data_IF_009385014845
#
_entry.id   IF_009385014845
#
_cell.length_a   1.000
_cell.length_b   1.000
_cell.length_c   1.000
_cell.angle_alpha   90.00
_cell.angle_beta   90.00
_cell.angle_gamma   90.00
#
_symmetry.space_group_name_H-M   'P 1'
#
loop_
_entity.id
_entity.type
_entity.pdbx_description
1 polymer ?
#
# COMPACT_ATOMS: atom_id res chain seq x y z
N UNK A 1 38.68 -19.81 19.41
CA UNK A 1 37.70 -19.79 19.02
C UNK A 1 38.22 -18.52 17.58
N UNK A 2 38.00 -19.03 16.77
CA UNK A 2 38.37 -17.80 15.38
C UNK A 2 36.38 -17.01 15.25
N UNK A 3 36.99 -15.95 15.41
CA UNK A 3 35.56 -14.72 15.19
C UNK A 3 34.60 -15.15 14.12
N UNK A 4 33.54 -14.90 14.26
CA UNK A 4 32.64 -15.43 13.02
C UNK A 4 32.79 -14.50 11.96
N UNK A 5 32.96 -14.64 10.68
CA UNK A 5 32.83 -14.10 9.66
C UNK A 5 31.64 -13.16 9.75
N UNK A 6 32.38 -11.97 9.44
CA UNK A 6 30.86 -10.71 9.12
C UNK A 6 30.13 -11.38 7.51
N UNK A 7 29.06 -10.93 7.67
CA UNK A 7 28.20 -10.99 6.59
C UNK A 7 28.52 -9.73 5.60
N UNK A 8 28.79 -10.64 4.42
CA UNK A 8 28.38 -9.50 2.95
C UNK A 8 27.72 -8.33 3.24
N UNK A 9 28.35 -7.08 2.95
CA UNK A 9 27.97 -5.94 3.55
C UNK A 9 27.79 -5.00 2.10
N UNK A 10 26.68 -3.75 1.61
CA UNK A 10 27.27 -2.63 1.26
C UNK A 10 27.50 -1.72 2.09
N UNK A 11 28.87 -0.97 1.51
CA UNK A 11 29.63 0.18 2.05
C UNK A 11 29.44 1.35 0.55
N UNK A 12 29.11 2.76 0.96
CA UNK A 12 29.30 4.04 0.08
C UNK A 12 30.58 4.03 0.26
N UNK A 13 31.60 3.75 -1.08
CA UNK A 13 33.17 4.46 -1.49
C UNK A 13 32.41 6.05 -1.09
N UNK A 14 33.06 6.68 -0.75
CA UNK A 14 33.04 8.16 -0.57
C UNK A 14 33.53 8.78 -1.44
N UNK A 15 34.69 8.37 -1.87
CA UNK A 15 36.03 8.57 -2.85
C UNK A 15 35.50 8.79 -4.00
N UNK A 16 34.90 7.82 -4.51
CA UNK A 16 34.12 7.33 -6.17
C UNK A 16 32.49 8.00 -5.90
N UNK A 17 31.85 7.95 -4.79
CA UNK A 17 30.28 8.21 -5.16
C UNK A 17 29.67 6.54 -5.39
N UNK A 18 29.97 5.35 -5.37
CA UNK A 18 29.24 4.20 -5.68
C UNK A 18 29.00 3.14 -4.30
N UNK A 19 28.18 2.55 -4.35
CA UNK A 19 28.49 1.79 -3.24
C UNK A 19 29.22 0.30 -3.31
N UNK A 20 29.23 -0.12 -2.59
CA UNK A 20 30.67 -1.15 -2.92
C UNK A 20 30.38 -2.58 -1.64
N UNK A 21 30.30 -3.43 -2.42
CA UNK A 21 30.05 -4.63 -1.60
C UNK A 21 31.43 -5.27 -0.64
N UNK A 22 31.32 -5.54 0.59
CA UNK A 22 32.26 -5.89 1.11
C UNK A 22 31.95 -7.28 2.06
N UNK A 23 32.73 -8.14 1.91
CA UNK A 23 32.75 -9.49 1.95
C UNK A 23 34.16 -9.73 3.02
N UNK A 24 34.64 -9.70 4.09
CA UNK A 24 35.71 -10.02 4.58
C UNK A 24 36.60 -8.80 4.21
N UNK A 25 37.76 -9.65 2.94
CA UNK A 25 39.22 -8.97 2.68
C UNK A 25 38.54 -8.42 0.78
N UNK A 26 37.02 -9.28 0.60
CA UNK A 26 36.75 -9.22 -0.77
C UNK A 26 35.86 -7.75 -0.45
N UNK A 27 36.36 -6.94 -1.64
CA UNK A 27 35.60 -5.44 -1.93
C UNK A 27 35.39 -5.88 -3.90
N UNK A 28 33.67 -5.33 -3.93
CA UNK A 28 33.51 -5.07 -5.56
C UNK A 28 32.88 -3.50 -5.46
N UNK A 29 33.28 -2.89 -6.07
CA UNK A 29 31.89 -1.38 -6.63
C UNK A 29 30.66 -2.05 -7.25
N UNK A 30 29.75 -1.15 -6.88
CA UNK A 30 28.65 -1.61 -8.00
C UNK A 30 28.52 -0.23 -8.76
N UNK A 31 27.40 -0.55 -9.69
CA UNK A 31 27.81 0.84 -10.95
C UNK A 31 26.73 2.12 -10.38
N UNK A 32 25.96 1.77 -8.90
CA UNK A 32 24.99 2.23 -8.23
C UNK A 32 25.40 3.35 -7.52
N UNK A 33 25.33 4.65 -7.75
CA UNK A 33 25.69 5.79 -6.63
C UNK A 33 24.58 5.85 -5.76
N UNK A 34 24.81 6.89 -4.48
CA UNK A 34 24.61 7.05 -3.18
C UNK A 34 22.87 7.52 -3.52
N UNK A 35 22.04 7.74 -4.71
CA UNK A 35 20.23 7.58 -5.01
C UNK A 35 20.08 6.15 -4.72
N UNK A 36 21.12 5.34 -5.76
CA UNK A 36 20.54 3.95 -6.61
C UNK A 36 20.05 2.63 -5.07
N UNK A 37 20.46 3.06 -4.01
CA UNK A 37 20.66 1.99 -2.67
C UNK A 37 20.01 0.68 -3.36
N UNK A 38 18.82 0.65 -3.52
CA UNK A 38 18.12 -0.29 -4.08
C UNK A 38 18.24 -1.40 -4.88
N UNK A 39 18.78 -0.98 -5.71
CA UNK A 39 19.55 -1.49 -7.07
C UNK A 39 21.31 -2.10 -6.60
N UNK A 40 21.84 -0.95 -5.66
CA UNK A 40 23.12 -1.98 -4.84
C UNK A 40 22.90 -3.04 -4.61
N UNK A 41 21.84 -3.01 -3.13
CA UNK A 41 21.27 -4.09 -2.69
C UNK A 41 20.75 -5.28 -3.40
N UNK A 42 20.18 -5.35 -4.22
CA UNK A 42 19.90 -6.01 -5.52
C UNK A 42 21.18 -6.35 -5.58
N UNK A 43 22.63 -6.03 -6.30
CA UNK A 43 23.32 -6.38 -6.69
C UNK A 43 24.32 -7.32 -5.36
N UNK A 44 24.42 -7.02 -4.45
CA UNK A 44 24.59 -7.06 -3.27
C UNK A 44 24.07 -9.06 -3.23
N UNK A 45 22.49 -8.78 -3.24
CA UNK A 45 22.00 -10.10 -3.08
C UNK A 45 22.31 -10.97 -3.79
N UNK A 46 22.45 -10.66 -5.48
CA UNK A 46 23.15 -11.85 -6.42
C UNK A 46 24.36 -11.80 -6.22
N UNK A 47 25.68 -10.94 -5.74
CA UNK A 47 26.84 -11.70 -5.35
C UNK A 47 26.44 -13.06 -4.30
N UNK A 48 26.04 -12.68 -3.46
CA UNK A 48 25.14 -13.03 -2.17
C UNK A 48 25.44 -14.60 -2.73
N UNK A 49 24.41 -14.75 -3.72
CA UNK A 49 24.03 -16.15 -4.30
C UNK A 49 25.00 -16.67 -4.88
N UNK A 50 26.04 -16.13 -5.73
CA UNK A 50 26.97 -16.11 -6.98
C UNK A 50 28.48 -17.11 -5.76
N UNK A 51 28.31 -15.88 -4.70
CA UNK A 51 29.16 -16.87 -3.72
C UNK A 51 28.87 -17.71 -2.98
N UNK A 52 27.94 -18.14 -2.61
CA UNK A 52 27.23 -19.43 -2.06
C UNK A 52 27.16 -20.50 -2.71
N UNK A 53 26.42 -20.44 -4.42
CA UNK A 53 26.80 -21.16 -5.04
C UNK A 53 27.92 -21.82 -5.52
N UNK A 54 28.81 -20.93 -5.39
CA UNK A 54 30.49 -21.10 -5.73
C UNK A 54 31.13 -22.07 -4.20
N UNK A 55 30.34 -21.70 -3.30
CA UNK A 55 30.97 -22.30 -2.12
C UNK A 55 30.62 -24.40 -1.72
N UNK A 56 28.70 -23.74 -2.37
CA UNK A 56 28.26 -25.58 -2.58
C UNK A 56 29.27 -25.91 -3.83
N UNK A 57 29.79 -25.23 -4.91
CA UNK A 57 29.92 -26.14 -5.76
C UNK A 57 31.27 -27.08 -5.67
N UNK A 58 32.38 -26.45 -4.86
CA UNK A 58 33.41 -26.47 -3.91
C UNK A 58 33.58 -27.43 -2.97
N UNK A 59 32.33 -27.36 -2.17
CA UNK A 59 32.11 -28.16 -1.16
C UNK A 59 31.12 -29.67 -1.67
N UNK A 60 30.57 -29.75 -2.98
CA UNK A 60 29.97 -30.67 -3.60
C UNK A 60 31.22 -32.24 -3.77
N UNK A 61 31.43 -33.05 -2.63
CA UNK A 61 32.01 -34.33 -2.69
C UNK A 61 30.26 -34.88 -3.04
N UNK A 62 29.92 -35.14 -4.27
CA UNK A 62 28.42 -35.64 -4.83
C UNK A 62 28.54 -36.97 -4.62
N UNK A 63 27.98 -38.22 -4.14
CA UNK A 63 27.24 -39.33 -3.87
C UNK A 63 26.55 -39.46 -5.40
N UNK A 64 27.04 -40.66 -5.51
CA UNK A 64 26.27 -40.95 -7.23
C UNK A 64 24.71 -41.42 -7.06
N UNK A 65 23.93 -41.06 -6.09
CA UNK A 65 22.79 -41.64 -6.04
C UNK A 65 21.83 -41.13 -5.93
N UNK A 66 21.62 -39.34 -6.13
CA UNK A 66 20.73 -38.47 -5.98
C UNK A 66 20.22 -37.89 -6.87
N UNK A 67 18.77 -38.36 -7.15
CA UNK A 67 17.91 -37.63 -7.87
C UNK A 67 17.74 -35.96 -7.64
N UNK A 68 18.19 -35.34 -8.91
CA UNK A 68 18.12 -33.97 -8.48
C UNK A 68 16.90 -33.73 -8.04
N UNK A 69 15.97 -34.25 -8.66
CA UNK A 69 13.93 -34.09 -8.26
C UNK A 69 13.53 -33.86 -6.78
N UNK A 70 14.66 -34.63 -5.92
CA UNK A 70 14.60 -34.84 -3.71
C UNK A 70 15.19 -34.41 -3.31
N UNK A 71 15.35 -32.84 -3.48
CA UNK A 71 16.50 -32.32 -2.52
C UNK A 71 16.32 -32.56 -1.00
N UNK A 72 17.43 -32.15 -0.56
CA UNK A 72 17.44 -32.41 1.12
C UNK A 72 17.04 -30.99 1.52
N UNK A 73 16.29 -30.64 2.65
CA UNK A 73 16.38 -29.24 3.03
C UNK A 73 17.58 -28.43 3.75
N UNK A 74 18.29 -29.45 4.17
CA UNK A 74 19.96 -28.95 4.55
C UNK A 74 20.62 -28.88 3.67
N UNK A 75 20.49 -29.32 2.73
CA UNK A 75 21.37 -28.90 1.38
C UNK A 75 20.68 -27.85 0.30
N UNK A 76 20.05 -27.22 0.88
CA UNK A 76 19.50 -25.99 0.15
C UNK A 76 19.71 -24.62 1.17
N UNK A 77 20.23 -23.50 0.46
CA UNK A 77 20.22 -22.13 1.46
C UNK A 77 18.99 -21.44 1.51
N UNK A 78 18.93 -21.07 1.99
CA UNK A 78 17.97 -20.30 2.05
C UNK A 78 17.62 -18.80 0.90
N UNK A 79 19.11 -18.23 1.17
CA UNK A 79 19.80 -17.44 -0.08
C UNK A 79 19.39 -17.79 -1.51
N UNK A 80 19.84 -19.02 -1.57
CA UNK A 80 19.90 -19.52 -2.87
C UNK A 80 18.47 -19.70 -3.83
N UNK A 81 17.36 -19.87 -2.56
CA UNK A 81 15.80 -20.44 -2.65
C UNK A 81 15.31 -18.46 -2.79
N UNK A 82 15.40 -17.87 -1.91
CA UNK A 82 15.20 -16.52 -2.45
C UNK A 82 15.53 -15.94 -3.61
N UNK A 83 16.99 -15.87 -3.83
CA UNK A 83 17.36 -15.64 -5.10
C UNK A 83 16.16 -16.10 -6.29
N UNK A 84 16.37 -16.97 -6.21
CA UNK A 84 15.85 -17.91 -7.44
C UNK A 84 14.47 -16.86 -7.38
N UNK A 85 13.30 -17.24 -6.41
CA UNK A 85 12.22 -16.60 -6.32
C UNK A 85 12.14 -14.75 -6.81
N UNK A 86 13.18 -14.33 -6.70
CA UNK A 86 13.39 -13.17 -7.16
C UNK A 86 13.50 -12.82 -8.19
N UNK A 87 13.95 -13.51 -8.94
CA UNK A 87 14.12 -13.70 -10.73
C UNK A 87 13.45 -14.39 -10.91
N UNK A 88 12.14 -14.80 -10.28
CA UNK A 88 11.44 -15.39 -11.26
C UNK A 88 10.16 -14.30 -10.69
N UNK A 89 10.39 -13.29 -10.16
CA UNK A 89 9.50 -11.91 -9.58
C UNK A 89 9.76 -10.79 -10.27
N UNK A 90 11.10 -10.71 -11.25
CA UNK A 90 11.56 -9.21 -11.83
C UNK A 90 10.82 -9.66 -13.32
N UNK A 91 10.20 -8.39 -13.29
CA UNK A 91 9.14 -7.36 -14.75
C UNK A 91 8.01 -7.32 -13.61
N UNK A 92 7.94 -8.15 -12.96
CA UNK A 92 6.37 -7.53 -11.79
C UNK A 92 5.92 -6.82 -11.61
N UNK A 93 4.53 -6.46 -11.10
CA UNK A 93 4.55 -5.15 -10.48
C UNK A 93 4.59 -4.61 -8.47
N UNK A 94 5.30 -6.33 -8.34
CA UNK A 94 5.91 -6.01 -6.97
C UNK A 94 7.11 -6.24 -7.08
N UNK A 95 8.07 -6.48 -7.80
CA UNK A 95 9.19 -6.71 -7.60
C UNK A 95 10.02 -5.87 -6.89
N UNK A 96 10.14 -4.50 -6.69
CA UNK A 96 10.91 -3.60 -5.72
C UNK A 96 10.28 -4.04 -4.07
N UNK A 97 9.19 -4.75 -4.26
CA UNK A 97 8.84 -5.40 -2.75
C UNK A 97 9.43 -6.38 -2.39
N UNK A 98 9.12 -7.17 -3.17
CA UNK A 98 9.68 -8.60 -2.93
C UNK A 98 11.10 -8.47 -2.69
N UNK A 99 12.33 -7.55 -3.98
CA UNK A 99 13.36 -7.61 -3.50
C UNK A 99 13.58 -7.08 -2.05
N UNK A 100 12.85 -6.19 -1.73
CA UNK A 100 12.90 -5.25 -0.23
C UNK A 100 12.82 -6.26 1.00
N UNK A 101 11.96 -7.59 0.35
CA UNK A 101 11.20 -8.32 1.69
C UNK A 101 12.74 -8.95 1.62
N UNK A 102 13.34 -9.76 0.31
CA UNK A 102 14.27 -10.71 0.38
C UNK A 102 15.62 -9.74 0.72
N UNK A 103 15.68 -8.29 1.00
CA UNK A 103 17.15 -8.27 1.58
C UNK A 103 17.15 -8.23 3.06
N UNK A 104 15.68 -7.79 3.57
CA UNK A 104 15.84 -7.84 5.14
C UNK A 104 15.49 -9.72 5.57
N UNK A 105 15.45 -10.53 4.81
CA UNK A 105 15.33 -11.83 5.36
C UNK A 105 16.86 -12.98 4.65
N UNK A 106 16.94 -11.86 4.13
CA UNK A 106 19.00 -12.07 3.97
C UNK A 106 19.95 -12.06 5.22
N UNK A 107 19.43 -10.39 5.80
CA UNK A 107 20.24 -10.23 7.09
C UNK A 107 20.29 -11.53 8.30
N UNK A 108 19.04 -11.87 7.84
CA UNK A 108 18.70 -12.59 9.68
C UNK A 108 19.31 -14.43 9.12
N UNK A 109 18.79 -14.77 7.95
CA UNK A 109 18.57 -16.45 7.18
C UNK A 109 19.82 -16.71 6.41
N UNK A 110 20.58 -15.35 6.08
CA UNK A 110 21.02 -15.85 4.54
C UNK A 110 22.31 -16.52 4.56
N UNK A 111 23.07 -17.31 6.03
CA UNK A 111 23.84 -18.03 6.09
C UNK A 111 23.36 -19.23 6.54
N UNK A 112 21.95 -19.53 6.26
CA UNK A 112 21.04 -21.07 7.08
C UNK A 112 20.66 -21.53 5.72
N UNK A 113 20.25 -22.81 6.09
CA UNK A 113 19.28 -23.90 5.48
C UNK A 113 17.71 -23.83 5.35
N UNK A 114 17.40 -24.24 4.79
CA UNK A 114 15.87 -24.50 4.52
C UNK A 114 15.12 -25.61 5.48
N UNK A 115 16.04 -26.26 6.08
CA UNK A 115 15.90 -26.96 7.25
C UNK A 115 15.75 -26.20 8.39
N UNK A 116 16.17 -25.15 8.91
CA UNK A 116 16.65 -24.20 10.20
C UNK A 116 15.31 -23.47 9.54
N UNK A 117 14.40 -23.32 9.05
CA UNK A 117 13.35 -22.90 9.03
C UNK A 117 12.48 -23.59 10.25
N UNK A 118 12.04 -22.90 11.31
CA UNK A 118 11.12 -23.52 12.69
C UNK A 118 10.53 -22.73 12.94
N UNK A 119 9.52 -22.89 13.65
CA UNK A 119 8.20 -21.84 14.83
C UNK A 119 8.91 -21.18 15.18
N UNK A 120 9.90 -21.55 16.03
CA UNK A 120 11.21 -20.84 17.24
C UNK A 120 11.91 -19.56 15.91
N UNK A 121 12.38 -20.27 15.14
CA UNK A 121 13.37 -18.84 14.15
C UNK A 121 12.34 -18.57 13.52
N UNK A 122 11.31 -18.45 13.18
CA UNK A 122 10.57 -17.61 12.52
C UNK A 122 9.89 -16.50 13.53
N UNK A 123 9.15 -17.06 14.97
CA UNK A 123 9.36 -16.02 15.97
C UNK A 123 10.27 -15.39 16.81
N UNK A 124 11.57 -15.44 16.59
CA UNK A 124 12.60 -15.13 16.34
C UNK A 124 13.31 -13.93 15.21
N UNK A 125 12.96 -14.19 14.34
CA UNK A 125 13.03 -13.18 12.97
C UNK A 125 11.82 -11.94 13.30
N UNK A 126 10.65 -12.49 13.50
CA UNK A 126 9.31 -11.23 13.74
C UNK A 126 10.07 -10.17 15.09
N UNK A 127 10.79 -10.96 16.05
CA UNK A 127 11.25 -10.15 17.61
C UNK A 127 12.21 -9.66 17.28
N UNK A 128 13.02 -10.03 16.35
CA UNK A 128 14.47 -8.68 15.88
C UNK A 128 13.62 -8.01 15.18
N UNK A 129 12.96 -8.32 13.85
CA UNK A 129 12.25 -7.29 13.12
C UNK A 129 11.28 -5.95 13.84
N UNK A 130 10.70 -6.50 15.00
CA UNK A 130 9.85 -5.30 15.47
C UNK A 130 10.93 -4.32 16.86
N UNK A 131 12.05 -5.09 16.80
CA UNK A 131 12.92 -3.70 17.22
C UNK A 131 13.94 -3.23 16.61
N UNK A 132 13.74 -3.02 15.23
CA UNK A 132 14.45 -2.42 14.00
C UNK A 132 13.02 -1.15 14.12
N UNK A 133 13.84 0.00 13.33
CA UNK A 133 13.25 1.00 12.96
C UNK A 133 13.24 1.48 11.42
N UNK A 134 12.12 1.51 10.65
CA UNK A 134 11.95 1.95 9.31
C UNK A 134 11.94 3.36 9.55
N UNK A 135 12.18 4.02 8.49
CA UNK A 135 12.20 5.47 8.31
C UNK A 135 11.93 5.78 6.21
N UNK A 136 11.29 6.42 5.92
CA UNK A 136 10.86 6.30 4.63
C UNK A 136 12.28 7.66 4.04
N UNK A 137 12.77 7.24 2.97
CA UNK A 137 14.22 7.90 2.02
C UNK A 137 13.35 9.28 1.70
N UNK A 138 14.82 9.84 2.99
CA UNK A 138 14.79 11.38 2.92
C UNK A 138 13.97 11.88 4.00
N UNK A 139 13.37 11.23 4.88
CA UNK A 139 12.34 12.01 6.11
C UNK A 139 13.11 12.19 7.46
N UNK A 140 13.08 13.02 8.32
CA UNK A 140 13.81 13.22 9.41
C UNK A 140 13.25 12.93 10.53
N UNK A 141 14.18 12.40 11.18
CA UNK A 141 13.82 11.61 12.88
C UNK A 141 14.03 10.36 12.92
N UNK A 142 13.79 9.76 14.20
CA UNK A 142 14.42 8.07 14.44
C UNK A 142 13.41 7.37 13.77
N UNK A 143 12.46 7.23 13.19
CA UNK A 143 11.77 6.62 12.35
C UNK A 143 10.41 5.53 13.27
N UNK A 144 10.22 4.50 12.68
CA UNK A 144 8.98 3.81 12.96
C UNK A 144 9.61 2.40 13.19
N UNK A 145 8.94 1.75 14.61
CA UNK A 145 9.08 0.36 14.80
C UNK A 145 8.09 -0.04 13.70
N UNK A 146 9.24 -1.47 13.47
CA UNK A 146 8.57 -2.31 12.40
C UNK A 146 7.65 -3.50 13.26
N UNK A 147 6.09 -3.24 12.28
CA UNK A 147 5.13 -3.70 13.11
C UNK A 147 5.03 -5.33 12.95
N UNK A 148 4.58 -6.20 13.84
CA UNK A 148 4.68 -7.48 13.72
C UNK A 148 3.81 -8.31 12.27
N UNK A 149 2.90 -7.05 11.69
CA UNK A 149 2.11 -7.83 10.41
C UNK A 149 3.00 -7.37 8.95
N UNK A 150 4.50 -6.76 9.37
CA UNK A 150 5.21 -6.25 8.16
C UNK A 150 6.37 -7.49 8.36
N UNK A 151 7.05 -7.52 9.20
CA UNK A 151 7.74 -9.06 9.39
C UNK A 151 6.89 -10.40 8.86
N UNK A 152 5.52 -10.09 9.59
CA UNK A 152 4.51 -11.66 8.60
C UNK A 152 4.43 -11.37 6.99
N UNK A 153 4.59 -10.26 6.82
CA UNK A 153 4.60 -9.92 4.99
C UNK A 153 5.86 -10.43 4.40
N UNK A 154 7.25 -10.62 5.38
CA UNK A 154 8.37 -10.63 4.71
C UNK A 154 7.97 -12.03 4.98
N UNK A 155 7.96 -12.68 6.14
CA UNK A 155 7.89 -14.20 6.04
C UNK A 155 7.06 -14.92 4.89
N UNK A 156 6.01 -14.18 4.42
CA UNK A 156 4.97 -14.54 3.08
C UNK A 156 6.06 -15.20 2.15
N UNK A 157 6.79 -13.40 2.14
CA UNK A 157 7.56 -14.21 0.38
C UNK A 157 8.62 -15.30 0.82
N UNK A 158 9.12 -15.89 2.10
CA UNK A 158 10.04 -16.70 2.51
C UNK A 158 8.94 -17.87 1.85
N UNK A 159 7.65 -18.34 2.28
CA UNK A 159 7.24 -18.58 2.11
C UNK A 159 6.86 -18.70 0.69
N UNK A 160 6.55 -18.31 -0.01
CA UNK A 160 6.61 -18.22 -1.42
C UNK A 160 7.51 -18.53 -1.94
N UNK A 161 9.00 -17.96 -1.49
CA UNK A 161 9.75 -18.66 -2.04
C UNK A 161 10.15 -20.32 -1.73
N UNK A 162 9.98 -20.77 -0.74
CA UNK A 162 10.61 -21.98 -0.48
C UNK A 162 9.43 -22.59 -1.29
N UNK A 163 7.67 -22.47 -1.38
CA UNK A 163 7.17 -22.84 -2.44
C UNK A 163 7.44 -22.79 -3.64
N UNK A 164 8.31 -22.24 -3.83
CA UNK A 164 8.35 -21.99 -5.50
C UNK A 164 9.96 -23.04 -5.74
N UNK A 165 10.58 -22.67 -4.74
CA UNK A 165 11.65 -24.13 -5.13
C UNK A 165 11.10 -25.29 -5.45
N UNK A 166 9.99 -25.23 -4.17
CA UNK A 166 9.91 -27.34 -4.25
C UNK A 166 8.73 -27.43 -5.34
N UNK A 167 8.76 -26.55 -5.87
CA UNK A 167 7.77 -26.83 -7.35
C UNK A 167 8.70 -27.21 -8.54
N UNK A 168 10.14 -26.48 -8.56
CA UNK A 168 11.04 -26.65 -9.46
C UNK A 168 11.75 -27.88 -8.85
N UNK A 169 12.65 -27.89 -7.80
CA UNK A 169 12.98 -29.19 -7.24
C UNK A 169 12.84 -30.07 -6.54
N UNK A 170 11.23 -29.76 -6.23
CA UNK A 170 10.81 -30.58 -4.98
C UNK A 170 11.72 -31.00 -3.81
N UNK A 171 11.76 -30.79 -2.67
CA UNK A 171 12.20 -30.91 -1.48
C UNK A 171 11.51 -32.26 -0.58
N UNK A 172 12.29 -33.29 -0.74
CA UNK A 172 11.63 -33.88 0.57
C UNK A 172 11.02 -33.90 1.98
N UNK A 173 11.40 -32.64 2.21
CA UNK A 173 10.64 -32.20 3.46
C UNK A 173 10.58 -30.69 3.06
N UNK A 174 9.10 -30.32 2.97
CA UNK A 174 9.01 -28.79 2.88
C UNK A 174 8.88 -28.22 4.02
N UNK A 175 9.47 -27.14 4.46
CA UNK A 175 9.85 -26.23 5.70
C UNK A 175 8.37 -25.47 5.86
N UNK A 176 7.85 -25.50 7.03
CA UNK A 176 6.19 -24.80 7.12
C UNK A 176 6.90 -23.44 8.01
N UNK A 177 6.65 -22.28 7.09
CA UNK A 177 6.76 -21.17 7.65
C UNK A 177 5.58 -20.36 8.72
N UNK A 178 5.90 -20.27 10.02
CA UNK A 178 5.35 -19.80 10.96
C UNK A 178 5.06 -17.95 10.75
N UNK A 179 3.90 -17.88 10.63
CA UNK A 179 3.24 -16.40 10.68
C UNK A 179 3.15 -15.87 11.58
N UNK A 180 3.22 -14.63 12.63
CA UNK A 180 2.85 -14.16 13.31
C UNK A 180 1.44 -14.02 13.00
N UNK A 181 0.41 -13.90 14.73
CA UNK A 181 -1.02 -13.72 14.61
C UNK A 181 -1.55 -12.42 14.07
N UNK A 182 -2.59 -12.31 13.11
CA UNK A 182 -3.12 -11.24 12.44
C UNK A 182 -3.95 -10.34 13.38
N UNK A 183 -3.58 -9.38 13.65
CA UNK A 183 -3.78 -8.15 14.15
C UNK A 183 -5.55 -8.32 13.50
N UNK A 184 -6.74 -7.76 14.43
CA UNK A 184 -8.18 -8.09 13.95
C UNK A 184 -8.03 -6.84 12.69
N UNK A 185 -8.91 -7.21 12.32
CA UNK A 185 -9.37 -5.93 10.91
C UNK A 185 -9.41 -4.66 11.81
N UNK A 186 -9.24 -3.86 11.18
CA UNK A 186 -9.48 -2.33 12.11
C UNK A 186 -10.90 -2.00 11.14
N UNK A 187 -12.03 -2.14 11.66
CA UNK A 187 -13.64 -1.80 11.15
C UNK A 187 -13.71 0.11 11.48
N UNK A 188 -13.38 0.80 10.71
CA UNK A 188 -13.29 2.25 11.00
C UNK A 188 -13.76 2.85 9.81
N UNK A 189 -15.01 3.60 10.32
CA UNK A 189 -15.66 4.25 8.70
C UNK A 189 -16.27 5.77 9.17
N UNK A 190 -16.37 6.50 8.33
CA UNK A 190 -16.87 7.86 8.06
C UNK A 190 -17.90 8.43 8.65
N UNK A 191 -18.77 8.73 9.77
CA UNK A 191 -20.05 9.44 9.76
C UNK A 191 -20.10 10.17 8.94
N UNK A 192 -21.56 10.56 8.47
CA UNK A 192 -22.03 11.71 7.56
C UNK A 192 -21.20 13.10 8.05
N UNK A 193 -21.16 13.34 9.27
CA UNK A 193 -20.50 14.49 9.98
C UNK A 193 -19.18 14.66 9.99
N UNK A 194 -18.23 13.69 9.70
CA UNK A 194 -16.96 13.40 9.57
C UNK A 194 -16.89 13.46 8.41
N UNK A 195 -17.29 12.81 7.07
CA UNK A 195 -17.49 12.67 6.00
C UNK A 195 -17.13 14.68 5.13
N UNK A 196 -18.48 15.51 6.33
CA UNK A 196 -18.76 16.50 5.34
C UNK A 196 -17.83 17.54 6.28
N UNK A 197 -17.37 17.33 7.29
CA UNK A 197 -15.60 17.88 7.37
C UNK A 197 -14.43 17.60 6.46
N UNK A 198 -14.41 16.33 6.33
CA UNK A 198 -13.37 16.37 5.07
C UNK A 198 -13.42 17.03 4.49
N UNK A 199 -15.10 16.76 3.19
CA UNK A 199 -14.84 17.48 2.08
C UNK A 199 -14.84 19.19 2.33
N UNK A 200 -15.35 19.54 3.71
CA UNK A 200 -14.91 21.42 3.89
C UNK A 200 -14.10 21.19 3.74
N UNK A 201 -13.04 20.60 4.22
CA UNK A 201 -11.31 20.90 4.08
C UNK A 201 -10.80 20.61 3.11
N UNK A 202 -11.44 20.02 2.23
CA UNK A 202 -11.08 20.03 0.54
C UNK A 202 -11.50 21.08 -0.08
N UNK A 203 -12.28 22.24 0.37
CA UNK A 203 -12.24 23.56 0.02
C UNK A 203 -11.93 24.90 0.71
N UNK A 204 -10.66 24.35 1.41
CA UNK A 204 -9.82 25.52 2.09
C UNK A 204 -10.43 25.76 3.02
N UNK A 205 -11.13 25.05 4.21
CA UNK A 205 -11.07 24.98 5.48
C UNK A 205 -10.18 24.19 6.57
N UNK A 206 -10.79 24.36 7.81
CA UNK A 206 -9.43 23.87 9.11
C UNK A 206 -10.82 24.04 10.01
N UNK A 207 -10.73 22.35 10.45
CA UNK A 207 -11.93 22.42 11.89
C UNK A 207 -11.05 22.61 12.72
N UNK A 208 -11.40 23.49 13.98
CA UNK A 208 -10.74 23.88 15.07
C UNK A 208 -11.43 23.66 16.28
N UNK A 209 -12.61 23.10 16.45
CA UNK A 209 -13.16 22.76 17.60
C UNK A 209 -14.65 22.51 17.69
N UNK A 210 -15.55 21.98 18.36
CA UNK A 210 -17.00 22.30 18.57
C UNK A 210 -17.30 23.39 19.87
N UNK A 211 -17.76 24.19 19.50
CA UNK A 211 -18.24 25.05 20.55
C UNK A 211 -18.84 24.15 21.83
N UNK A 212 -18.64 24.50 22.73
CA UNK A 212 -18.88 23.97 23.90
C UNK A 212 -20.26 23.69 24.19
N UNK A 213 -21.29 25.46 24.46
CA UNK A 213 -22.10 25.70 24.12
C UNK A 213 -23.43 25.24 23.15
N UNK A 214 -22.86 25.47 21.79
CA UNK A 214 -23.95 25.06 21.08
C UNK A 214 -23.80 23.78 20.65
N UNK A 215 -22.69 22.92 20.80
CA UNK A 215 -22.09 22.19 19.75
C UNK A 215 -21.78 22.18 18.16
N UNK A 216 -22.07 23.37 17.87
CA UNK A 216 -21.52 23.68 16.00
C UNK A 216 -20.22 23.54 16.17
N UNK A 217 -19.88 23.46 15.36
CA UNK A 217 -18.18 23.28 14.44
C UNK A 217 -17.83 24.66 14.60
N UNK A 218 -16.70 24.61 15.04
CA UNK A 218 -15.51 26.06 14.83
C UNK A 218 -14.83 26.12 13.25
N UNK A 219 -14.75 26.24 12.31
CA UNK A 219 -14.64 26.53 10.99
C UNK A 219 -13.60 27.88 10.78
N UNK A 220 -11.86 27.87 10.38
CA UNK A 220 -11.24 28.64 9.93
C UNK A 220 -10.92 28.28 8.39
N UNK A 221 -10.82 29.74 7.98
CA UNK A 221 -10.21 29.60 6.61
C UNK A 221 -9.02 29.11 6.49
N UNK A 222 -8.63 28.62 6.00
CA UNK A 222 -7.36 27.87 6.16
C UNK A 222 -6.45 27.42 4.21
N UNK A 223 -6.54 29.12 3.74
CA UNK A 223 -6.39 28.93 2.42
C UNK A 223 -4.92 28.53 1.96
N UNK A 224 -3.96 28.31 2.94
CA UNK A 224 -2.63 27.94 3.22
C UNK A 224 -2.17 26.41 2.71
N UNK A 225 -3.35 25.72 2.83
CA UNK A 225 -3.06 24.58 3.47
C UNK A 225 -2.40 23.40 1.51
N UNK A 226 -1.33 22.71 2.16
CA UNK A 226 -0.81 22.15 0.85
C UNK A 226 -1.24 21.97 -0.10
N UNK A 227 -2.77 21.74 -0.23
CA UNK A 227 -3.26 21.33 -1.09
C UNK A 227 -3.98 22.64 -2.10
N UNK A 228 -4.03 24.11 -1.37
CA UNK A 228 -4.84 25.07 -1.86
C UNK A 228 -3.62 25.72 -2.36
N UNK A 229 -2.77 25.83 -1.56
CA UNK A 229 -1.19 27.21 -1.16
C UNK A 229 -0.36 26.60 -2.83
N UNK A 230 -0.49 25.51 -3.14
CA UNK A 230 0.01 25.15 -4.73
C UNK A 230 -0.77 25.96 -5.37
N UNK A 231 -1.63 26.34 -5.40
CA UNK A 231 -2.39 26.98 -6.21
C UNK A 231 -2.28 28.44 -6.69
N UNK A 232 -2.03 28.67 -5.45
CA UNK A 232 -1.68 30.66 -5.70
C UNK A 232 -0.37 30.85 -5.94
N UNK A 233 0.44 29.70 -6.18
CA UNK A 233 1.85 30.41 -6.92
C UNK A 233 2.13 29.88 -7.68
N UNK A 234 1.30 29.25 -8.58
CA UNK A 234 1.31 28.68 -10.04
C UNK A 234 0.22 29.64 -11.15
N UNK A 235 -0.70 30.31 -10.28
CA UNK A 235 -2.21 31.16 -10.70
C UNK A 235 -1.86 32.35 -11.03
N UNK A 236 -1.61 32.93 -10.33
CA UNK A 236 -1.14 34.36 -10.23
C UNK A 236 -2.12 34.85 -8.87
N UNK A 237 -2.64 35.75 -9.42
CA UNK A 237 -3.81 36.79 -8.37
C UNK A 237 -4.98 35.44 -8.38
N UNK A 238 -5.46 34.86 -9.55
CA UNK A 238 -6.80 33.87 -9.79
C UNK A 238 -6.45 32.58 -8.95
N UNK A 239 -7.03 32.58 -7.97
CA UNK A 239 -7.63 31.47 -7.10
C UNK A 239 -8.77 30.38 -7.36
N UNK A 240 -8.01 29.72 -8.23
CA UNK A 240 -8.51 28.56 -8.74
C UNK A 240 -8.80 27.45 -7.90
N UNK A 241 -9.59 26.87 -7.39
CA UNK A 241 -9.77 26.24 -6.25
C UNK A 241 -9.18 24.71 -7.01
N UNK A 242 -8.40 23.81 -6.21
CA UNK A 242 -7.58 22.77 -6.71
C UNK A 242 -8.57 21.55 -6.28
N UNK A 243 -9.51 21.28 -7.04
CA UNK A 243 -10.77 20.26 -6.49
C UNK A 243 -10.35 18.19 -6.62
N UNK A 244 -9.42 17.96 -6.89
CA UNK A 244 -8.64 16.90 -7.17
C UNK A 244 -8.97 16.21 -5.88
N UNK A 245 -8.78 16.12 -4.54
CA UNK A 245 -8.77 15.79 -3.39
C UNK A 245 -9.95 15.86 -3.35
N UNK A 246 -11.29 16.50 -3.43
CA UNK A 246 -12.61 16.52 -3.98
C UNK A 246 -13.31 15.40 -4.29
N UNK A 247 -12.88 15.77 -5.20
CA UNK A 247 -13.44 14.77 -6.53
C UNK A 247 -12.85 13.19 -6.00
N UNK A 248 -11.82 12.79 -5.31
CA UNK A 248 -11.40 11.32 -5.15
C UNK A 248 -12.31 11.22 -3.74
N UNK A 249 -12.64 12.18 -2.45
CA UNK A 249 -13.40 11.80 -1.49
C UNK A 249 -14.69 11.45 -1.91
N UNK A 250 -15.25 12.47 -3.12
CA UNK A 250 -16.41 12.13 -3.43
C UNK A 250 -16.86 10.38 -4.40
N UNK A 251 -15.96 10.35 -5.17
CA UNK A 251 -15.24 9.20 -6.25
C UNK A 251 -15.43 8.18 -5.16
N UNK A 252 -14.49 8.00 -3.95
CA UNK A 252 -14.32 6.87 -3.23
C UNK A 252 -15.74 6.45 -2.21
N UNK A 253 -16.36 7.95 -1.53
CA UNK A 253 -17.69 7.82 -0.71
C UNK A 253 -18.65 6.91 -1.46
N UNK A 254 -18.74 7.59 -2.71
CA UNK A 254 -20.19 7.42 -3.10
C UNK A 254 -19.98 5.86 -3.74
N UNK A 255 -19.08 5.61 -4.67
CA UNK A 255 -18.40 4.24 -4.92
C UNK A 255 -17.92 3.22 -4.17
N UNK A 256 -17.30 3.40 -3.43
CA UNK A 256 -16.83 2.62 -2.45
C UNK A 256 -15.09 2.05 -3.48
N UNK A 257 -14.99 2.53 -4.45
CA UNK A 257 -13.90 2.12 -5.33
C UNK A 257 -12.49 2.40 -4.89
N UNK A 258 -11.71 1.40 -5.13
CA UNK A 258 -10.49 1.47 -4.85
C UNK A 258 -9.35 2.41 -4.80
N UNK A 259 -8.46 3.41 -4.37
CA UNK A 259 -7.75 4.28 -4.71
C UNK A 259 -6.58 4.81 -6.12
N UNK A 260 -6.59 3.65 -6.16
CA UNK A 260 -5.57 2.72 -7.62
C UNK A 260 -6.60 3.18 -8.82
N UNK A 261 -7.78 2.74 -8.60
CA UNK A 261 -8.82 2.59 -9.50
C UNK A 261 -9.17 3.47 -9.72
N UNK A 262 -10.10 4.34 -8.58
CA UNK A 262 -10.28 5.46 -8.70
C UNK A 262 -9.31 6.49 -9.28
N UNK A 263 -8.38 6.38 -8.86
CA UNK A 263 -7.43 7.99 -9.64
C UNK A 263 -7.22 7.40 -11.11
N UNK A 264 -7.13 6.10 -11.80
CA UNK A 264 -7.21 5.68 -12.84
C UNK A 264 -8.66 5.94 -13.80
N UNK A 265 -9.51 6.69 -13.20
CA UNK A 265 -10.69 6.78 -13.60
C UNK A 265 -11.03 7.84 -14.89
N UNK A 266 -11.30 7.64 -15.97
CA UNK A 266 -11.46 8.24 -17.43
C UNK A 266 -12.90 8.75 -17.91
N UNK A 267 -12.93 9.74 -18.09
CA UNK A 267 -13.97 10.61 -19.08
C UNK A 267 -14.66 9.72 -20.11
N UNK A 268 -13.86 9.14 -20.74
CA UNK A 268 -13.92 7.98 -21.78
C UNK A 268 -13.81 6.59 -21.72
N UNK A 269 -14.34 5.42 -22.55
CA UNK A 269 -13.78 4.50 -21.82
C UNK A 269 -12.65 3.74 -22.93
N UNK A 270 -12.14 3.45 -21.83
CA UNK A 270 -10.24 2.65 -21.86
C UNK A 270 -10.34 1.58 -21.71
N UNK A 271 -9.44 0.72 -22.55
CA UNK A 271 -8.92 -0.81 -22.70
C UNK A 271 -8.64 -1.09 -21.16
N UNK A 272 -7.61 -0.34 -20.78
CA UNK A 272 -7.03 -0.32 -19.39
C UNK A 272 -7.59 -0.22 -18.44
N UNK A 273 -7.49 1.04 -18.35
CA UNK A 273 -8.29 1.47 -17.53
C UNK A 273 -10.13 1.69 -16.79
N UNK A 274 -10.41 2.05 -15.93
CA UNK A 274 -11.86 2.25 -15.74
C UNK A 274 -12.66 3.64 -16.43
N UNK A 275 -13.73 3.63 -16.72
CA UNK A 275 -14.27 5.09 -17.14
C UNK A 275 -15.92 5.11 -16.59
N UNK A 276 -16.41 6.30 -17.27
CA UNK A 276 -17.67 6.87 -16.40
C UNK A 276 -18.55 6.10 -17.96
N UNK A 277 -19.82 5.72 -17.38
CA UNK A 277 -20.77 5.76 -18.62
C UNK A 277 -22.19 6.40 -18.22
N UNK A 278 -22.02 7.49 -18.79
CA UNK A 278 -23.08 8.01 -18.79
C UNK A 278 -24.29 7.83 -19.23
N UNK A 279 -24.50 6.79 -19.94
CA UNK A 279 -25.44 6.58 -20.88
C UNK A 279 -26.04 5.88 -20.04
N UNK A 280 -25.37 4.60 -19.49
CA UNK A 280 -25.88 3.59 -18.91
C UNK A 280 -25.41 3.44 -17.17
N UNK A 281 -25.33 4.64 -17.11
CA UNK A 281 -25.22 5.48 -15.50
C UNK A 281 -24.32 4.31 -14.71
N UNK A 282 -23.11 4.15 -14.93
CA UNK A 282 -21.84 2.86 -14.97
C UNK A 282 -20.78 3.24 -14.13
N UNK A 283 -19.92 3.35 -13.51
CA UNK A 283 -18.86 3.38 -13.17
C UNK A 283 -17.90 2.36 -13.44
N UNK A 284 -17.29 1.88 -14.45
CA UNK A 284 -16.47 0.55 -14.89
C UNK A 284 -15.12 1.07 -13.83
N UNK A 285 -14.95 0.32 -12.95
CA UNK A 285 -13.07 0.33 -12.36
C UNK A 285 -11.73 -0.26 -12.84
N UNK A 286 -12.22 -1.08 -14.22
CA UNK A 286 -11.12 -1.63 -14.64
C UNK A 286 -11.56 -1.37 -16.53
N UNK A 287 -10.76 -1.48 -17.67
CA UNK A 287 -11.03 -1.59 -19.09
C UNK A 287 -11.13 -3.25 -19.22
N UNK A 288 -11.98 -3.82 -20.60
CA UNK A 288 -11.73 -4.79 -20.78
C UNK A 288 -10.38 -5.93 -20.78
N UNK A 289 -9.32 -5.15 -21.14
CA UNK A 289 -7.75 -5.76 -21.22
C UNK A 289 -6.97 -5.05 -19.95
N UNK A 290 -7.63 -5.24 -18.94
CA UNK A 290 -6.80 -4.38 -17.68
C UNK A 290 -6.06 -6.08 -17.24
N UNK A 291 -4.99 -5.80 -17.02
CA UNK A 291 -4.15 -7.21 -16.38
C UNK A 291 -5.08 -8.12 -15.56
N UNK A 292 -5.01 -9.10 -15.38
CA UNK A 292 -5.54 -10.09 -14.46
C UNK A 292 -4.94 -9.58 -12.91
N UNK A 293 -5.67 -9.53 -11.62
CA UNK A 293 -6.34 -8.91 -10.73
C UNK A 293 -6.90 -9.88 -9.94
N UNK A 294 -6.19 -10.12 -8.91
CA UNK A 294 -6.83 -10.76 -7.78
C UNK A 294 -7.82 -9.77 -6.76
N UNK A 295 -7.67 -8.71 -7.04
CA UNK A 295 -8.73 -7.74 -6.43
C UNK A 295 -9.91 -7.33 -7.38
N UNK A 296 -10.98 -8.20 -7.04
CA UNK A 296 -12.28 -8.03 -8.08
C UNK A 296 -12.52 -6.73 -7.92
N UNK A 297 -12.74 -5.96 -9.40
CA UNK A 297 -13.13 -4.93 -9.97
C UNK A 297 -14.49 -4.92 -10.59
N UNK A 298 -15.41 -5.13 -10.32
CA UNK A 298 -16.29 -4.97 -10.93
C UNK A 298 -17.27 -3.46 -11.61
N UNK A 299 -17.68 -3.07 -12.08
CA UNK A 299 -18.43 -2.00 -12.74
C UNK A 299 -19.75 -1.91 -11.06
N UNK A 300 -19.87 -0.55 -10.99
CA UNK A 300 -21.06 -0.31 -10.08
C UNK A 300 -21.90 0.91 -10.58
N UNK A 301 -23.31 0.69 -10.29
CA UNK A 301 -24.22 1.57 -10.88
C UNK A 301 -23.56 2.78 -10.11
N UNK A 302 -23.52 4.18 -10.86
CA UNK A 302 -23.25 5.32 -10.09
C UNK A 302 -24.27 5.78 -9.40
N UNK A 303 -23.91 6.49 -8.34
CA UNK A 303 -25.02 7.16 -6.77
C UNK A 303 -25.51 7.90 -7.39
N UNK A 304 -26.14 8.07 -6.85
CA UNK A 304 -27.82 9.29 -7.89
C UNK A 304 -27.03 11.04 -7.10
N UNK A 305 -25.97 10.80 -5.86
CA UNK A 305 -25.63 11.93 -5.68
C UNK A 305 -24.38 12.39 -6.62
N UNK A 306 -23.72 11.61 -6.78
CA UNK A 306 -22.29 11.68 -7.71
C UNK A 306 -22.78 11.59 -9.18
N UNK A 307 -23.63 11.31 -9.76
CA UNK A 307 -23.87 11.67 -10.96
C UNK A 307 -23.87 13.46 -11.60
N UNK A 308 -24.96 13.77 -10.51
CA UNK A 308 -24.28 15.19 -11.10
C UNK A 308 -23.66 16.18 -10.58
N UNK A 309 -22.17 15.80 -9.89
CA UNK A 309 -21.08 16.30 -9.80
C UNK A 309 -20.09 15.82 -10.99
N UNK A 310 -20.23 14.19 -11.28
CA UNK A 310 -18.88 14.18 -12.53
C UNK A 310 -19.84 14.51 -13.95
N UNK A 311 -21.03 15.00 -14.08
CA UNK A 311 -21.06 15.80 -15.10
C UNK A 311 -21.04 17.04 -14.92
N UNK A 312 -20.92 17.86 -13.84
CA UNK A 312 -20.48 19.20 -13.75
C UNK A 312 -19.37 19.58 -13.95
N UNK A 313 -18.53 18.51 -13.69
CA UNK A 313 -16.67 18.45 -13.28
C UNK A 313 -16.28 17.68 -14.86
N UNK A 314 -17.04 17.14 -15.44
CA UNK A 314 -16.92 16.59 -17.14
C UNK A 314 -17.06 18.11 -17.59
N UNK A 315 -18.21 18.66 -17.66
CA UNK A 315 -18.59 20.02 -18.55
C UNK A 315 -17.28 21.19 -18.10
N UNK A 316 -16.81 20.98 -16.53
CA UNK A 316 -15.34 21.96 -16.34
C UNK A 316 -14.74 21.37 -17.29
N UNK A 317 -14.00 20.04 -16.82
CA UNK A 317 -12.84 19.81 -17.34
C UNK A 317 -12.68 19.57 -19.14
N UNK A 318 -13.76 19.97 -19.49
CA UNK A 318 -13.92 20.21 -21.59
C UNK A 318 -13.86 21.70 -21.44
N UNK A 319 -14.15 22.57 -20.64
CA UNK A 319 -13.98 24.34 -20.87
C UNK A 319 -12.40 24.43 -20.73
N UNK A 320 -11.58 23.42 -19.90
CA UNK A 320 -9.80 23.77 -19.79
C UNK A 320 -9.23 23.63 -21.15
N UNK A 321 -8.64 25.06 -21.40
CA UNK A 321 -7.83 24.97 -22.61
C UNK A 321 -6.24 25.15 -21.61
N UNK A 322 -5.51 23.67 -21.50
CA UNK A 322 -4.59 23.02 -20.92
C UNK A 322 -3.77 22.72 -22.37
N UNK A 323 -2.57 23.52 -22.09
CA UNK A 323 -1.37 23.38 -22.93
C UNK A 323 0.03 22.73 -22.30
N UNK A 324 0.61 21.93 -23.10
CA UNK A 324 1.91 21.67 -22.64
C UNK A 324 2.75 22.32 -22.76
N UNK A 325 4.20 22.06 -22.52
CA UNK A 325 5.44 22.51 -22.35
C UNK A 325 5.67 23.75 -23.87
N UNK A 326 5.01 23.28 -24.61
CA UNK A 326 5.48 22.50 -26.19
C UNK A 326 4.10 23.85 -26.82
N UNK A 327 3.11 24.29 -26.21
CA UNK A 327 1.89 24.94 -26.31
C UNK A 327 1.12 24.14 -27.01
N UNK A 328 1.33 22.92 -26.92
CA UNK A 328 0.11 21.87 -27.46
C UNK A 328 -1.01 21.57 -26.63
N UNK A 329 -2.16 21.39 -27.26
CA UNK A 329 -3.59 21.05 -26.72
C UNK A 329 -3.52 19.73 -25.12
N UNK A 330 -3.39 19.85 -24.61
CA UNK A 330 -3.63 19.28 -23.67
C UNK A 330 -4.91 18.47 -22.75
N UNK A 331 -5.75 17.45 -23.88
CA UNK A 331 -7.07 17.45 -22.86
C UNK A 331 -6.77 16.57 -21.74
N UNK A 332 -8.01 17.18 -20.81
CA UNK A 332 -8.34 16.53 -19.77
C UNK A 332 -8.74 15.29 -19.73
N UNK A 333 -8.28 13.97 -20.06
CA UNK A 333 -8.71 12.43 -19.60
C UNK A 333 -9.11 11.65 -18.41
N UNK A 334 -8.42 12.22 -17.55
CA UNK A 334 -8.88 11.59 -16.34
C UNK A 334 -10.14 12.37 -15.32
N UNK A 335 -10.74 11.73 -14.21
CA UNK A 335 -11.77 12.53 -13.45
C UNK A 335 -10.79 13.06 -12.69
N UNK A 336 -10.20 12.68 -11.91
CA UNK A 336 -9.59 12.88 -10.65
C UNK A 336 -7.74 13.70 -11.22
N UNK A 337 -7.69 14.36 -11.50
CA UNK A 337 -6.56 14.85 -11.90
C UNK A 337 -6.06 16.47 -11.45
N UNK A 338 -5.16 16.48 -11.54
CA UNK A 338 -4.36 18.10 -11.06
C UNK A 338 -3.99 18.75 -12.54
N UNK A 339 -4.55 19.91 -12.99
CA UNK A 339 -4.39 20.46 -14.06
C UNK A 339 -4.56 19.59 -15.30
N UNK A 340 -5.33 18.22 -15.44
CA UNK A 340 -5.24 17.72 -16.61
C UNK A 340 -3.76 16.47 -16.45
N UNK A 341 -3.27 16.85 -15.57
CA UNK A 341 -2.29 15.67 -15.22
C UNK A 341 -2.74 14.67 -14.34
N UNK A 342 -2.56 13.11 -14.35
CA UNK A 342 -3.55 12.10 -13.55
C UNK A 342 -2.52 11.95 -12.91
N UNK A 343 -3.34 11.69 -11.29
CA UNK A 343 -2.60 11.84 -9.99
C UNK A 343 -1.86 10.02 -9.86
N UNK A 344 -0.99 9.39 -9.35
CA UNK A 344 -0.54 8.41 -9.09
C UNK A 344 -0.92 7.92 -7.29
N UNK A 345 -0.87 8.96 -6.88
CA UNK A 345 -1.44 9.00 -5.33
C UNK A 345 -2.04 10.59 -4.85
N UNK A 346 -2.69 10.06 -3.42
CA UNK A 346 -3.72 11.04 -2.47
C UNK A 346 -3.17 10.67 -1.13
N UNK A 347 -2.37 10.12 -0.79
CA UNK A 347 -2.07 9.87 0.55
C UNK A 347 -2.27 10.40 1.48
N UNK A 348 -1.13 11.06 0.97
CA UNK A 348 -0.50 12.19 1.49
C UNK A 348 -1.32 13.73 1.85
N UNK A 349 -1.83 13.69 0.99
CA UNK A 349 -3.04 14.69 0.59
C UNK A 349 -4.14 14.71 1.59
N UNK A 350 -4.67 13.32 1.41
CA UNK A 350 -5.81 12.85 1.94
C UNK A 350 -5.36 12.68 3.72
N UNK A 351 -3.99 12.45 4.13
CA UNK A 351 -3.73 12.12 4.95
C UNK A 351 -4.10 13.88 6.06
N UNK A 352 -3.38 14.81 5.58
CA UNK A 352 -3.44 16.02 5.94
C UNK A 352 -4.53 16.56 5.89
N UNK A 353 -6.02 16.56 4.97
CA UNK A 353 -7.43 16.43 4.72
C UNK A 353 -7.64 16.04 5.93
N UNK A 354 -7.30 14.76 6.19
CA UNK A 354 -8.00 14.21 7.65
C UNK A 354 -7.63 14.38 8.67
N UNK A 355 -6.72 15.03 8.94
CA UNK A 355 -5.85 15.94 10.03
C UNK A 355 -6.45 17.37 10.37
N UNK A 356 -6.51 18.17 9.13
CA UNK A 356 -7.26 19.24 8.95
C UNK A 356 -8.54 19.04 9.54
N UNK A 357 -9.34 17.90 9.05
CA UNK A 357 -10.87 17.85 9.76
C UNK A 357 -11.29 17.41 10.94
N UNK A 358 -10.21 16.73 11.79
CA UNK A 358 -10.17 16.63 12.94
C UNK A 358 -10.79 14.79 13.27
N UNK A 359 -9.97 14.28 12.23
CA UNK A 359 -10.31 12.30 12.22
C UNK A 359 -9.62 12.08 12.42
N UNK A 360 -8.17 12.21 13.38
CA UNK A 360 -7.48 11.68 14.33
C UNK A 360 -8.31 10.91 15.11
N UNK A 361 -7.76 9.43 14.73
CA UNK A 361 -9.11 8.49 15.70
C UNK A 361 -8.34 7.99 16.98
N UNK A 362 -7.38 8.57 17.57
CA UNK A 362 -6.84 8.08 18.48
C UNK A 362 -7.40 8.46 19.83
N UNK A 363 -7.54 7.43 20.47
CA UNK A 363 -8.39 7.32 22.23
C UNK A 363 -7.46 7.98 23.21
N UNK A 364 -7.37 8.76 24.05
CA UNK A 364 -6.52 8.47 24.79
C UNK A 364 -7.17 9.07 26.14
N UNK A 365 -7.61 8.58 27.11
CA UNK A 365 -8.30 8.15 28.59
C UNK A 365 -9.74 8.41 27.81
N UNK A 366 -10.16 7.62 26.88
CA UNK A 366 -11.65 7.57 27.03
C UNK A 366 -12.14 9.04 26.21
N UNK A 367 -11.19 9.79 25.66
CA UNK A 367 -11.64 10.88 25.20
C UNK A 367 -10.99 11.10 23.55
N UNK A 368 -11.75 11.39 22.76
CA UNK A 368 -11.72 12.05 21.51
C UNK A 368 -10.53 13.09 21.39
N UNK A 369 -9.15 12.87 21.27
CA UNK A 369 -8.20 14.08 20.82
C UNK A 369 -8.49 14.46 19.39
N UNK A 370 -8.60 15.99 19.27
CA UNK A 370 -8.61 16.21 17.90
C UNK A 370 -7.31 16.58 17.95
N UNK A 371 -6.47 16.80 16.34
CA UNK A 371 -5.34 17.31 16.64
C UNK A 371 -4.43 15.87 16.93
N UNK A 372 -2.93 15.51 15.99
CA UNK A 372 -2.01 14.96 16.47
C UNK A 372 -1.09 16.12 16.81
N UNK A 373 -0.16 15.93 18.11
CA UNK A 373 0.72 16.87 18.35
C UNK A 373 2.34 16.09 16.87
N UNK A 374 2.26 14.81 17.38
CA UNK A 374 3.44 14.10 16.45
C UNK A 374 2.79 13.87 15.41
N UNK A 375 3.12 14.24 14.16
CA UNK A 375 2.62 13.77 12.73
C UNK A 375 3.41 12.66 12.24
N UNK A 376 4.34 12.27 13.17
CA UNK A 376 4.87 10.75 12.75
C UNK A 376 4.02 9.44 13.45
N UNK A 377 3.19 9.75 14.09
CA UNK A 377 2.37 9.12 14.65
C UNK A 377 1.14 8.33 14.27
N UNK A 378 1.11 7.14 13.03
CA UNK A 378 0.17 6.87 11.89
C UNK A 378 -0.95 6.29 13.20
N UNK A 379 -1.37 5.86 14.46
CA UNK A 379 -1.94 5.02 14.78
C UNK A 379 -3.19 6.37 14.82
N UNK A 380 -4.47 6.02 14.28
CA UNK A 380 -5.30 6.45 14.31
C UNK A 380 -5.94 7.40 13.36
N UNK A 381 -5.05 8.09 12.21
CA UNK A 381 -5.14 8.22 11.35
C UNK A 381 -5.88 7.64 9.90
N UNK A 382 -6.70 8.11 9.57
CA UNK A 382 -7.63 7.81 8.21
C UNK A 382 -6.80 7.73 7.19
N UNK A 383 -7.10 6.53 6.04
CA UNK A 383 -6.39 6.67 5.10
C UNK A 383 -7.50 6.49 3.77
N UNK A 384 -7.54 6.80 2.53
CA UNK A 384 -8.14 6.63 1.46
C UNK A 384 -9.27 5.24 1.42
N UNK A 385 -8.73 4.21 2.05
CA UNK A 385 -9.35 2.88 2.05
C UNK A 385 -10.27 2.96 2.83
N UNK A 386 -10.48 4.16 3.94
CA UNK A 386 -11.73 4.49 4.94
C UNK A 386 -13.03 5.18 3.81
N UNK A 387 -13.06 5.54 2.60
CA UNK A 387 -14.08 6.13 2.18
C UNK A 387 -15.02 4.29 1.74
N UNK A 388 -14.00 3.47 1.36
CA UNK A 388 -14.50 2.29 0.47
C UNK A 388 -15.14 1.46 2.04
N UNK A 389 -14.43 1.65 3.06
CA UNK A 389 -15.17 0.96 4.53
C UNK A 389 -16.40 1.87 4.79
N UNK A 390 -16.39 3.18 4.66
CA UNK A 390 -17.45 3.98 4.92
C UNK A 390 -18.73 3.69 4.37
N UNK A 391 -18.71 3.58 2.67
CA UNK A 391 -19.46 3.04 1.78
C UNK A 391 -20.12 1.63 2.06
N UNK A 392 -19.13 0.53 2.17
CA UNK A 392 -20.04 -0.96 3.15
C UNK A 392 -20.33 -0.80 3.86
N UNK A 393 -20.42 -0.27 5.13
CA UNK A 393 -21.26 0.06 5.97
C UNK A 393 -22.46 0.59 6.14
N UNK A 394 -22.09 2.06 5.56
CA UNK A 394 -23.73 2.92 5.17
C UNK A 394 -24.79 2.07 3.93
N UNK A 395 -24.06 1.13 3.47
CA UNK A 395 -25.06 0.25 2.34
C UNK A 395 -25.56 -1.06 3.29
N UNK A 396 -24.87 -1.63 4.67
CA UNK A 396 -25.20 -2.08 5.32
C UNK A 396 -26.37 -1.89 6.41
N UNK A 397 -25.82 -0.55 7.07
CA UNK A 397 -26.89 0.28 7.66
C UNK A 397 -28.52 0.75 7.03
N UNK A 398 -27.94 0.27 5.80
CA UNK A 398 -29.58 1.20 4.76
C UNK A 398 -30.45 -0.30 4.34
N UNK A 399 -30.06 -1.23 4.99
CA UNK A 399 -30.35 -2.73 5.24
C UNK A 399 -30.00 -3.34 3.41
N UNK A 400 -29.03 -2.53 3.01
CA UNK A 400 -28.64 -3.56 1.45
C UNK A 400 -28.21 -4.93 1.98
N UNK A 401 -28.39 -5.85 1.47
CA UNK A 401 -28.13 -7.42 1.77
C UNK A 401 -26.75 -7.83 1.28
N UNK A 402 -25.95 -8.56 2.46
CA UNK A 402 -24.15 -8.57 2.14
C UNK A 402 -24.22 -9.24 0.68
N UNK A 403 -24.95 -9.66 0.04
CA UNK A 403 -24.58 -10.22 -1.51
C UNK A 403 -24.52 -9.35 -2.53
N UNK A 404 -25.57 -8.04 -2.34
CA UNK A 404 -25.09 -7.46 -3.31
C UNK A 404 -24.37 -5.94 -2.99
N UNK A 405 -23.95 -5.81 -1.24
CA UNK A 405 -22.97 -5.05 -1.28
C UNK A 405 -21.48 -5.93 -1.65
N UNK A 406 -21.11 -7.36 -1.54
CA UNK A 406 -19.95 -7.64 -2.31
C UNK A 406 -20.03 -7.76 -3.57
N UNK A 407 -20.73 -7.83 -4.11
CA UNK A 407 -20.94 -7.47 -5.95
C UNK A 407 -20.71 -6.10 -6.31
N UNK A 408 -21.15 -5.26 -5.45
CA UNK A 408 -21.23 -3.48 -5.53
C UNK A 408 -19.77 -3.22 -5.51
N UNK A 409 -19.05 -3.82 -4.63
CA UNK A 409 -17.13 -3.51 -3.98
C UNK A 409 -16.94 -4.62 -4.37
N UNK A 410 -17.10 -5.95 -5.03
CA UNK A 410 -15.93 -6.53 -5.27
C UNK A 410 -15.46 -6.93 -3.97
N UNK A 411 -15.95 -7.71 -3.00
CA UNK A 411 -15.54 -8.28 -2.10
C UNK A 411 -16.27 -9.60 -1.60
N UNK A 412 -16.05 -10.37 -1.37
CA UNK A 412 -16.59 -11.60 -1.24
C UNK A 412 -17.76 -11.24 0.17
N UNK A 413 -18.84 -12.26 0.05
CA UNK A 413 -20.11 -12.02 0.87
C UNK A 413 -19.23 -12.38 2.08
N UNK A 414 -18.79 -13.44 2.41
CA UNK A 414 -17.73 -13.82 3.54
C UNK A 414 -17.02 -12.53 4.11
N UNK A 415 -16.45 -11.92 3.31
CA UNK A 415 -15.59 -10.76 3.82
C UNK A 415 -16.36 -9.60 4.50
N UNK A 416 -17.69 -9.31 3.71
CA UNK A 416 -18.78 -8.40 4.14
C UNK A 416 -19.01 -8.97 5.22
N UNK A 417 -19.25 -9.95 5.51
CA UNK A 417 -19.93 -10.75 7.01
C UNK A 417 -19.06 -10.21 8.40
N UNK A 418 -17.55 -11.32 8.11
CA UNK A 418 -16.49 -10.87 8.79
C UNK A 418 -16.36 -9.58 9.02
N UNK A 419 -16.28 -8.65 8.64
CA UNK A 419 -15.66 -7.50 8.50
C UNK A 419 -16.75 -6.48 9.17
N UNK A 420 -18.02 -6.57 8.43
CA UNK A 420 -19.31 -5.18 8.61
C UNK A 420 -20.37 -6.19 8.89
N UNK A 421 -20.67 -7.39 8.99
CA UNK A 421 -21.65 -7.80 9.36
C UNK A 421 -22.24 -7.27 10.27
N UNK A 422 -21.93 -6.91 11.60
CA UNK A 422 -22.23 -6.21 12.77
C UNK A 422 -22.96 -4.95 12.48
N UNK A 423 -22.78 -4.53 11.54
CA UNK A 423 -23.63 -2.66 11.13
C UNK A 423 -24.62 -2.97 10.17
N UNK A 424 -25.06 -4.43 10.25
CA UNK A 424 -26.30 -4.47 9.39
C UNK A 424 -27.43 -4.26 10.34
N UNK A 425 -28.57 -3.47 9.53
CA UNK A 425 -29.55 -3.18 10.10
C UNK A 425 -30.23 -3.78 11.06
N UNK A 426 -30.40 -5.73 10.29
CA UNK A 426 -30.91 -6.53 10.93
C UNK A 426 -30.26 -7.56 11.89
N UNK A 427 -29.00 -6.80 11.89
CA UNK A 427 -28.03 -8.27 13.13
C UNK A 427 -28.36 -8.46 14.32
N UNK A 428 -28.72 -9.67 14.22
CA UNK A 428 -29.05 -10.03 15.70
C UNK A 428 -30.20 -9.60 15.73
N UNK A 429 -31.06 -8.88 15.14
CA UNK A 429 -32.39 -8.61 15.48
C UNK A 429 -33.87 -10.20 15.83
N UNK A 430 -33.84 -10.83 14.96
CA UNK A 430 -34.14 -11.93 15.10
C UNK A 430 -33.97 -12.79 15.86
N UNK A 431 -32.63 -13.13 16.41
CA UNK A 431 -31.78 -13.74 17.90
C UNK A 431 -32.46 -13.28 18.80
N UNK A 432 -32.25 -11.52 19.05
CA UNK A 432 -32.50 -11.23 20.39
C UNK A 432 -34.31 -11.38 20.36
N UNK A 433 -35.11 -11.49 19.16
CA UNK A 433 -36.44 -11.43 19.21
C UNK A 433 -37.07 -12.66 19.53
N UNK A 434 -36.49 -14.16 19.47
CA UNK A 434 -36.93 -15.19 19.84
C UNK A 434 -36.45 -15.50 21.24
#
# INVERSE_FOLDING_TARGET
>A
MPRPRKPARLKLDLDRGVWAIHDGEFKRRTAHGPGDRAAAEAELALYVIERDRRLEEEARVVPEDDDPTNQDPRLVSIATSLAFYGQAMEGGSNASLVGHHIANLLRHWGGKNLSQIKAASCRAYVEARCKERWRPPGSKGEGKLIKPATAGRELQTLSAAVGHWHREFTLHAKPVITLPTKAKPHVDWLTEVEYARLLKVTQGWRWVSSDLATREPVWERAPDTPFVAAWKERAGDAYVHDDHLERACEVGFYSGTRSGAMLGLRWKRDRIDGWIDFNGVTLFRAGPEAPPSRKRQPPCRIHDRLLPRLLEWRKADMALDLRDAEGKPMPVTHVIHERGVPLGRIDGAFGRAAWLAGLDRREIDGSWRVGNEDPNDDLGMPTPHILRHTRATLMLRAGVPPHEVGEYLGMTVKMVLEVYGHTHAEYQKRAAAA
#
